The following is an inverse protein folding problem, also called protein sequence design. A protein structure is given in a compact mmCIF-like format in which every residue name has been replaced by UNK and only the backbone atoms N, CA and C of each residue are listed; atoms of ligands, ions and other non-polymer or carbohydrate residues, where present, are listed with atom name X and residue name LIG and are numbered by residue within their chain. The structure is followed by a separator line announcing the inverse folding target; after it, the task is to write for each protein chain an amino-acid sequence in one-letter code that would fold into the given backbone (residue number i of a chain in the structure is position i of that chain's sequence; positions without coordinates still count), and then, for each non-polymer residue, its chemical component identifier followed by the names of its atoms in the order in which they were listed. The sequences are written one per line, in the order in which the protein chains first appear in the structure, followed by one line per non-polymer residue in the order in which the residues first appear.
data_IF_185169411284
#
_entry.id   IF_185169411284
#
_cell.length_a   1.000
_cell.length_b   1.000
_cell.length_c   1.000
_cell.angle_alpha   90.00
_cell.angle_beta   90.00
_cell.angle_gamma   90.00
#
_symmetry.space_group_name_H-M   'P 1'
#
loop_
_entity.id
_entity.type
_entity.pdbx_description
1 polymer ?
#
# COMPACT_ATOMS: atom_id res chain seq x y z
N UNK A 1 -78.26 -15.48 -9.43
CA UNK A 1 -78.07 -15.76 -8.27
C UNK A 1 -76.48 -15.68 -8.83
N UNK A 2 -75.69 -14.69 -8.61
CA UNK A 2 -74.58 -14.52 -9.44
C UNK A 2 -73.11 -13.31 -8.37
N UNK A 3 -73.62 -12.61 -7.51
CA UNK A 3 -72.72 -11.84 -6.83
C UNK A 3 -71.86 -12.04 -5.77
N UNK A 4 -72.49 -13.66 -4.78
CA UNK A 4 -71.48 -13.60 -4.02
C UNK A 4 -70.45 -14.85 -4.09
N UNK A 5 -70.32 -14.95 -5.19
CA UNK A 5 -68.79 -15.97 -5.97
C UNK A 5 -67.70 -14.77 -6.51
N UNK A 6 -67.64 -13.63 -6.28
CA UNK A 6 -66.90 -12.52 -7.14
C UNK A 6 -66.45 -12.16 -5.74
N UNK A 7 -67.41 -11.48 -4.66
CA UNK A 7 -66.87 -11.16 -3.32
C UNK A 7 -66.18 -12.22 -2.63
N UNK A 8 -66.58 -13.60 -2.45
CA UNK A 8 -66.01 -14.09 -1.85
C UNK A 8 -64.02 -14.54 -2.29
N UNK A 9 -64.27 -14.28 -3.76
CA UNK A 9 -63.08 -14.30 -4.79
C UNK A 9 -62.28 -13.47 -4.03
N UNK A 10 -62.89 -11.73 -4.75
CA UNK A 10 -62.26 -10.60 -3.78
C UNK A 10 -61.66 -10.79 -2.50
N UNK A 11 -62.36 -11.03 -1.97
CA UNK A 11 -61.58 -11.86 -0.53
C UNK A 11 -60.67 -12.45 0.13
N UNK A 12 -60.68 -13.72 -0.57
CA UNK A 12 -60.04 -14.34 -0.25
C UNK A 12 -58.27 -13.86 -1.21
N UNK A 13 -58.31 -13.39 -2.20
CA UNK A 13 -57.15 -12.94 -2.77
C UNK A 13 -56.49 -11.47 -2.05
N UNK A 14 -57.36 -10.75 -1.24
CA UNK A 14 -56.84 -9.67 -0.49
C UNK A 14 -56.27 -10.66 0.84
N UNK A 15 -56.85 -11.59 1.51
CA UNK A 15 -56.32 -12.39 2.24
C UNK A 15 -55.12 -13.32 1.97
N UNK A 16 -55.19 -13.72 0.89
CA UNK A 16 -53.97 -14.29 0.15
C UNK A 16 -52.71 -12.99 -0.04
N UNK A 17 -52.87 -12.39 -0.90
CA UNK A 17 -52.07 -11.11 -0.52
C UNK A 17 -51.78 -10.79 0.59
N UNK A 18 -52.60 -10.12 1.30
CA UNK A 18 -52.20 -9.82 3.13
C UNK A 18 -51.07 -11.40 3.70
N UNK A 19 -51.47 -12.47 3.76
CA UNK A 19 -50.66 -13.52 4.08
C UNK A 19 -49.14 -13.74 3.19
N UNK A 20 -48.87 -13.57 2.50
CA UNK A 20 -47.67 -13.52 1.91
C UNK A 20 -46.78 -12.97 2.13
N UNK A 21 -47.64 -11.73 2.58
CA UNK A 21 -46.63 -10.03 3.24
C UNK A 21 -46.01 -10.41 4.74
N UNK A 22 -46.31 -11.34 5.92
CA UNK A 22 -46.25 -11.79 7.06
C UNK A 22 -44.57 -12.21 6.50
N UNK A 23 -43.72 -12.66 5.73
CA UNK A 23 -42.90 -13.04 5.30
C UNK A 23 -42.03 -13.01 4.27
N UNK A 24 -42.22 -12.31 3.15
CA UNK A 24 -41.42 -12.10 1.77
C UNK A 24 -41.61 -10.59 1.52
N UNK A 25 -40.75 -9.58 1.34
CA UNK A 25 -40.75 -8.36 0.94
C UNK A 25 -42.11 -7.47 1.29
N UNK A 26 -41.99 -6.04 0.80
CA UNK A 26 -42.47 -4.86 0.58
C UNK A 26 -43.51 -5.80 -0.31
N UNK A 27 -44.71 -4.78 -0.47
CA UNK A 27 -46.26 -4.77 -1.51
C UNK A 27 -45.69 -4.43 -2.69
N UNK A 28 -46.24 -5.29 -4.14
CA UNK A 28 -46.21 -5.40 -5.37
C UNK A 28 -46.29 -3.29 -5.91
N UNK A 29 -47.35 -3.04 -4.94
CA UNK A 29 -47.73 -1.41 -4.71
C UNK A 29 -46.30 -1.04 -4.58
N UNK A 30 -45.74 -0.86 -3.44
CA UNK A 30 -45.00 -0.30 -2.20
C UNK A 30 -43.39 -0.33 -3.14
N UNK A 31 -43.31 -1.46 -4.33
CA UNK A 31 -42.22 -2.25 -4.95
C UNK A 31 -42.59 -1.00 -6.17
N UNK A 32 -43.72 -0.85 -6.94
CA UNK A 32 -43.64 0.04 -7.79
C UNK A 32 -43.22 1.53 -6.84
N UNK A 33 -43.99 1.69 -6.43
CA UNK A 33 -43.86 3.35 -5.44
C UNK A 33 -42.36 3.65 -5.43
N UNK A 34 -41.21 2.83 -4.56
CA UNK A 34 -39.62 2.80 -4.48
C UNK A 34 -39.30 2.88 -5.76
N UNK A 35 -39.82 2.06 -6.62
CA UNK A 35 -39.06 2.42 -8.38
C UNK A 35 -39.63 3.27 -9.04
N UNK A 36 -40.80 4.12 -8.89
CA UNK A 36 -41.24 5.52 -9.02
C UNK A 36 -40.49 6.82 -8.22
N UNK A 37 -39.76 6.13 -7.35
CA UNK A 37 -39.23 7.58 -6.34
C UNK A 37 -37.46 7.24 -7.15
N UNK A 38 -37.03 6.19 -7.20
CA UNK A 38 -35.60 5.97 -7.28
C UNK A 38 -35.29 6.61 -9.29
N UNK A 39 -36.73 6.26 -9.58
CA UNK A 39 -36.49 7.38 -11.06
C UNK A 39 -36.96 8.42 -10.77
N UNK A 40 -37.79 9.31 -10.42
CA UNK A 40 -37.47 10.37 -10.21
C UNK A 40 -36.17 11.01 -9.60
N UNK A 41 -35.51 10.14 -8.45
CA UNK A 41 -34.28 10.55 -7.95
C UNK A 41 -33.47 10.28 -9.34
N UNK A 42 -32.78 9.75 -10.32
CA UNK A 42 -32.18 9.45 -11.25
C UNK A 42 -32.36 10.37 -12.38
N UNK A 43 -33.73 10.57 -12.80
CA UNK A 43 -33.90 12.06 -13.93
C UNK A 43 -33.13 13.07 -12.84
N UNK A 44 -33.44 13.40 -11.50
CA UNK A 44 -33.61 14.58 -11.19
C UNK A 44 -31.56 14.57 -11.40
N UNK A 45 -31.10 13.44 -10.75
CA UNK A 45 -29.87 13.72 -10.93
C UNK A 45 -29.37 14.24 -12.35
N UNK A 46 -29.83 13.46 -13.73
CA UNK A 46 -29.28 13.62 -14.91
C UNK A 46 -30.00 15.01 -15.46
N UNK A 47 -30.50 15.64 -14.85
CA UNK A 47 -30.58 17.31 -14.92
C UNK A 47 -29.63 17.96 -14.49
N UNK A 48 -29.04 17.85 -13.67
CA UNK A 48 -27.61 17.83 -12.92
C UNK A 48 -26.43 17.64 -13.64
N UNK A 49 -25.86 18.78 -14.78
CA UNK A 49 -24.44 18.10 -14.82
C UNK A 49 -23.57 18.11 -14.59
N UNK A 50 -22.48 17.41 -14.80
CA UNK A 50 -21.43 17.07 -14.03
C UNK A 50 -20.61 18.56 -13.64
N UNK A 51 -20.55 19.29 -14.51
CA UNK A 51 -19.80 20.31 -14.52
C UNK A 51 -20.92 20.99 -13.09
N UNK A 52 -21.80 21.37 -13.33
CA UNK A 52 -22.62 22.08 -11.79
C UNK A 52 -22.58 21.68 -10.54
N UNK A 53 -22.33 20.39 -11.02
CA UNK A 53 -21.89 19.29 -9.32
C UNK A 53 -20.43 19.91 -9.06
N UNK A 54 -19.34 19.95 -10.11
CA UNK A 54 -18.49 20.38 -9.77
C UNK A 54 -18.48 21.45 -8.68
N UNK A 55 -18.85 22.74 -9.87
CA UNK A 55 -19.23 24.13 -9.64
C UNK A 55 -19.71 24.26 -7.99
N UNK A 56 -21.07 23.31 -7.68
CA UNK A 56 -21.60 23.42 -6.49
C UNK A 56 -20.35 23.40 -5.39
N UNK A 57 -19.66 21.80 -5.41
CA UNK A 57 -18.73 21.67 -4.82
C UNK A 57 -17.52 22.35 -4.36
N UNK A 58 -17.25 23.50 -5.35
CA UNK A 58 -16.32 24.28 -5.00
C UNK A 58 -16.30 25.52 -4.69
N UNK A 59 -17.85 25.86 -4.90
CA UNK A 59 -18.37 27.08 -4.00
C UNK A 59 -18.81 26.54 -2.55
N UNK A 60 -19.81 25.28 -2.19
CA UNK A 60 -19.27 24.84 -1.02
C UNK A 60 -18.00 24.54 -0.18
N UNK A 61 -16.78 24.20 -0.81
CA UNK A 61 -15.76 24.12 -0.29
C UNK A 61 -15.25 25.51 0.14
N UNK A 62 -15.70 26.76 -0.85
CA UNK A 62 -14.58 28.04 -0.37
C UNK A 62 -16.04 28.42 0.74
N UNK A 63 -17.10 28.42 0.72
CA UNK A 63 -17.87 28.75 1.87
C UNK A 63 -17.79 28.48 3.53
N UNK A 64 -17.03 27.14 3.48
CA UNK A 64 -16.68 26.15 4.23
C UNK A 64 -14.88 26.60 4.85
N UNK A 65 -14.05 27.47 4.05
CA UNK A 65 -12.91 27.70 4.19
C UNK A 65 -11.91 27.03 4.04
N UNK A 66 -12.59 25.87 3.18
CA UNK A 66 -11.47 24.47 2.85
C UNK A 66 -10.22 24.77 2.21
N UNK A 67 -10.04 26.00 1.43
CA UNK A 67 -9.23 26.83 0.52
C UNK A 67 -8.73 27.71 1.52
N UNK A 68 -8.56 27.43 2.75
CA UNK A 68 -8.08 28.57 3.78
C UNK A 68 -6.72 27.96 4.58
N UNK A 69 -5.81 28.20 4.76
CA UNK A 69 -4.62 27.57 4.71
C UNK A 69 -3.56 26.95 4.02
N UNK A 70 -3.88 26.90 2.96
CA UNK A 70 -3.04 25.98 1.69
C UNK A 70 -1.87 25.42 2.11
N UNK A 71 -0.95 24.56 2.03
CA UNK A 71 0.15 24.15 2.32
C UNK A 71 1.32 25.42 1.96
N UNK A 72 0.75 25.75 0.43
CA UNK A 72 1.99 27.02 -0.08
C UNK A 72 0.55 28.12 -0.31
N UNK A 73 0.15 28.55 0.54
CA UNK A 73 -0.88 29.99 1.03
C UNK A 73 0.50 31.06 1.45
N UNK A 74 0.99 31.83 0.49
CA UNK A 74 1.51 32.74 0.55
C UNK A 74 2.81 32.54 0.26
N UNK A 75 3.18 31.11 0.54
CA UNK A 75 4.48 30.81 0.13
C UNK A 75 4.64 31.03 -1.16
N UNK A 76 6.06 30.79 -1.92
CA UNK A 76 6.67 30.91 -3.15
C UNK A 76 6.26 29.97 -3.84
N UNK A 77 5.91 29.58 -5.16
CA UNK A 77 5.16 28.59 -5.28
C UNK A 77 6.63 27.37 -6.02
N UNK A 78 6.95 26.43 -5.79
CA UNK A 78 8.20 25.40 -6.26
C UNK A 78 7.99 25.48 -7.69
N UNK A 79 9.18 25.92 -8.32
CA UNK A 79 9.19 25.59 -9.57
C UNK A 79 8.59 26.73 -10.43
N UNK A 80 8.03 27.82 -10.10
CA UNK A 80 8.03 28.56 -10.43
C UNK A 80 8.82 29.66 -11.01
N UNK A 81 8.81 29.60 -12.62
CA UNK A 81 9.68 30.33 -13.70
C UNK A 81 11.02 29.39 -14.08
N UNK A 82 11.11 28.30 -13.45
CA UNK A 82 11.20 27.02 -14.36
C UNK A 82 10.85 27.00 -15.82
N UNK A 83 11.54 26.44 -16.82
CA UNK A 83 11.22 25.81 -17.76
C UNK A 83 9.87 24.85 -17.71
N UNK A 84 8.87 24.97 -18.43
CA UNK A 84 7.47 24.17 -18.08
C UNK A 84 7.18 22.39 -18.55
N UNK A 85 7.89 21.89 -17.38
CA UNK A 85 7.95 20.22 -17.46
C UNK A 85 6.51 19.55 -17.55
N UNK A 86 5.89 19.28 -18.86
CA UNK A 86 4.89 18.12 -18.78
C UNK A 86 4.79 17.30 -18.00
N UNK A 87 5.79 16.72 -17.11
CA UNK A 87 5.49 15.34 -16.17
C UNK A 87 5.80 15.81 -14.87
N UNK A 88 5.46 17.44 -14.92
CA UNK A 88 5.85 17.99 -13.07
C UNK A 88 5.15 17.23 -11.97
N UNK A 89 3.72 16.80 -12.16
CA UNK A 89 2.68 15.91 -11.80
C UNK A 89 3.35 15.01 -11.13
N UNK A 90 3.51 14.25 -12.30
CA UNK A 90 4.35 12.49 -11.90
C UNK A 90 5.66 12.50 -11.38
N UNK A 91 6.56 13.48 -11.73
CA UNK A 91 7.62 13.70 -10.78
C UNK A 91 7.14 13.99 -9.20
N UNK A 92 6.41 14.84 -8.94
CA UNK A 92 5.81 15.18 -7.09
C UNK A 92 4.63 13.69 -7.38
N UNK A 93 4.35 13.05 -7.61
CA UNK A 93 3.85 12.09 -7.15
C UNK A 93 5.00 10.84 -7.16
N UNK A 94 5.84 10.43 -7.80
CA UNK A 94 7.04 9.65 -7.44
C UNK A 94 7.74 9.94 -5.98
N UNK A 95 7.65 11.39 -6.03
CA UNK A 95 8.91 11.91 -4.85
C UNK A 95 7.75 11.94 -3.61
N UNK A 96 6.38 12.32 -4.17
CA UNK A 96 5.24 12.05 -2.78
C UNK A 96 5.15 10.96 -2.16
N UNK A 97 5.31 10.02 -2.86
CA UNK A 97 4.66 7.79 -2.82
C UNK A 97 6.21 7.55 -2.53
N UNK A 98 7.33 7.99 -2.61
CA UNK A 98 8.56 7.26 -2.55
C UNK A 98 8.70 6.41 -3.81
N UNK A 99 8.17 6.58 -4.50
CA UNK A 99 7.99 5.32 -5.51
C UNK A 99 9.73 4.95 -5.99
N UNK A 100 10.03 3.75 -6.31
CA UNK A 100 11.47 3.84 -6.42
C UNK A 100 11.31 2.45 -7.25
N UNK A 101 12.12 1.80 -7.99
CA UNK A 101 12.40 0.40 -9.06
C UNK A 101 11.55 0.77 -10.07
N UNK A 102 11.50 1.75 -10.37
CA UNK A 102 10.89 2.39 -11.83
C UNK A 102 12.22 3.07 -12.36
N UNK A 103 12.79 1.88 -13.46
CA UNK A 103 14.43 2.45 -14.13
C UNK A 103 14.17 1.40 -15.25
N UNK A 104 14.83 1.88 -15.96
CA UNK A 104 16.11 1.09 -16.94
C UNK A 104 16.87 0.29 -16.38
N UNK A 105 17.17 -1.19 -16.63
CA UNK A 105 18.27 -2.12 -15.45
C UNK A 105 19.38 -1.80 -14.90
N UNK A 106 19.80 -0.70 -16.37
CA UNK A 106 21.14 -0.50 -15.97
C UNK A 106 21.07 0.63 -14.95
N UNK A 107 20.12 1.10 -14.50
CA UNK A 107 20.24 2.00 -13.21
C UNK A 107 19.79 1.54 -11.91
N UNK A 108 18.77 0.63 -12.31
CA UNK A 108 18.27 -0.36 -11.00
C UNK A 108 19.29 -0.84 -10.39
N UNK A 109 20.49 -1.60 -11.07
CA UNK A 109 21.28 -2.61 -10.92
C UNK A 109 22.65 -1.73 -10.41
N UNK A 110 22.70 -0.20 -10.54
CA UNK A 110 23.66 0.25 -9.95
C UNK A 110 22.93 0.67 -8.84
N UNK A 111 21.87 0.74 -8.38
CA UNK A 111 21.05 1.50 -6.94
C UNK A 111 21.27 -0.20 -5.91
N UNK A 112 20.63 -0.88 -6.65
CA UNK A 112 21.06 -2.33 -5.93
C UNK A 112 22.62 -2.54 -5.43
N UNK A 113 22.93 -2.65 -6.32
CA UNK A 113 24.71 -2.77 -6.06
C UNK A 113 24.65 -1.72 -5.01
N UNK A 114 24.53 -0.55 -4.95
CA UNK A 114 24.97 0.19 -4.02
C UNK A 114 24.28 -0.16 -2.46
N UNK A 115 23.39 -0.89 -2.38
CA UNK A 115 22.90 -0.87 -1.15
C UNK A 115 23.12 -2.56 -0.82
N UNK A 116 23.63 -3.61 -1.73
CA UNK A 116 23.60 -4.78 -1.57
C UNK A 116 24.54 -5.76 -0.62
N UNK A 117 25.27 -4.68 0.18
CA UNK A 117 26.23 -5.01 0.88
C UNK A 117 25.30 -5.10 2.65
N UNK A 118 24.39 -4.05 2.31
CA UNK A 118 23.51 -3.92 4.01
C UNK A 118 22.37 -4.99 3.60
N UNK A 119 21.90 -5.41 2.29
CA UNK A 119 20.95 -6.90 2.17
C UNK A 119 21.68 -7.64 2.40
N UNK A 120 22.69 -8.37 2.10
CA UNK A 120 23.44 -9.03 2.29
C UNK A 120 24.03 -9.34 3.58
N UNK A 121 24.09 -8.36 4.88
CA UNK A 121 24.43 -8.30 5.94
C UNK A 121 23.19 -8.48 7.10
N UNK A 122 21.83 -8.38 6.23
CA UNK A 122 20.43 -8.83 6.69
C UNK A 122 19.85 -10.14 6.93
N UNK A 123 20.92 -10.97 5.84
CA UNK A 123 20.25 -12.65 5.66
C UNK A 123 21.08 -13.58 6.86
N UNK A 124 20.77 -14.11 6.98
CA UNK A 124 20.84 -15.33 8.28
C UNK A 124 21.44 -16.33 8.39
N UNK A 125 21.70 -16.87 6.68
CA UNK A 125 22.22 -17.87 6.26
C UNK A 125 22.71 -17.79 4.87
N UNK A 126 24.00 -18.61 4.76
CA UNK A 126 25.03 -18.54 3.79
C UNK A 126 24.05 -18.83 2.25
N UNK A 127 23.80 -19.63 2.31
CA UNK A 127 22.93 -20.24 1.42
C UNK A 127 21.94 -18.95 0.84
N UNK A 128 21.14 -18.04 1.72
CA UNK A 128 20.42 -16.87 1.73
C UNK A 128 21.33 -16.24 0.47
N UNK A 129 22.83 -15.45 0.95
CA UNK A 129 23.43 -14.92 0.86
C UNK A 129 24.01 -14.97 -0.57
N UNK A 130 24.38 -16.73 -0.91
CA UNK A 130 24.74 -17.39 -2.04
C UNK A 130 23.36 -16.68 -3.46
N UNK A 131 22.37 -17.31 -3.15
CA UNK A 131 21.73 -16.92 -3.60
C UNK A 131 21.25 -15.57 -4.16
N UNK A 132 21.14 -14.40 -3.27
CA UNK A 132 20.58 -13.29 -3.80
C UNK A 132 22.26 -12.54 -4.63
N UNK A 133 23.57 -13.31 -4.64
CA UNK A 133 24.62 -12.65 -5.37
C UNK A 133 24.02 -13.91 -6.49
N UNK A 134 24.00 -14.70 -6.77
CA UNK A 134 23.77 -15.89 -7.70
C UNK A 134 22.52 -14.98 -8.64
N UNK A 135 21.51 -14.30 -8.12
CA UNK A 135 20.08 -13.96 -9.06
C UNK A 135 20.86 -12.50 -9.37
N UNK A 136 21.59 -11.26 -8.38
CA UNK A 136 21.86 -9.98 -8.90
C UNK A 136 23.16 -10.36 -10.11
N UNK A 137 24.13 -11.13 -10.15
CA UNK A 137 24.86 -11.33 -11.32
C UNK A 137 24.14 -12.23 -12.33
N UNK A 138 22.85 -12.66 -12.07
CA UNK A 138 22.18 -13.48 -13.15
C UNK A 138 21.54 -12.00 -13.91
N UNK A 139 20.70 -11.19 -13.04
CA UNK A 139 20.39 -10.18 -13.51
C UNK A 139 21.03 -8.85 -14.47
N UNK A 140 22.31 -8.95 -14.01
CA UNK A 140 23.08 -8.16 -14.22
C UNK A 140 23.96 -8.21 -15.88
N UNK A 141 24.09 -9.99 -16.10
CA UNK A 141 24.17 -10.87 -17.08
C UNK A 141 23.36 -10.63 -18.49
N UNK A 142 21.80 -10.70 -17.82
CA UNK A 142 21.08 -10.60 -18.79
C UNK A 142 21.12 -9.15 -19.31
N UNK A 143 20.96 -7.66 -18.25
CA UNK A 143 21.03 -6.64 -18.69
C UNK A 143 21.90 -6.42 -20.06
N UNK A 144 22.91 -6.66 -19.63
CA UNK A 144 24.20 -6.76 -20.61
C UNK A 144 24.03 -7.64 -21.59
N UNK A 145 23.18 -8.31 -21.94
CA UNK A 145 22.92 -9.54 -23.07
C UNK A 145 21.82 -8.56 -23.74
N UNK A 146 20.99 -7.97 -23.15
CA UNK A 146 20.02 -7.12 -23.88
C UNK A 146 20.15 -6.54 -24.94
N UNK A 147 20.37 -6.28 -25.87
CA UNK A 147 20.30 -5.70 -27.24
C UNK A 147 19.47 -4.35 -27.47
N UNK A 148 18.42 -4.62 -26.65
CA UNK A 148 17.46 -3.54 -26.56
C UNK A 148 17.37 -2.20 -26.34
N UNK A 149 18.89 -1.72 -26.52
CA UNK A 149 19.19 -0.31 -26.74
C UNK A 149 18.81 0.29 -25.09
N UNK A 150 19.91 1.44 -24.69
CA UNK A 150 19.46 1.82 -23.22
C UNK A 150 20.50 2.70 -23.21
N UNK A 151 20.80 3.03 -21.82
CA UNK A 151 21.99 3.37 -21.51
C UNK A 151 22.84 2.47 -21.21
N UNK A 152 24.04 2.75 -20.97
CA UNK A 152 25.19 0.88 -20.75
C UNK A 152 25.13 0.23 -19.53
N UNK A 153 25.04 -0.70 -18.97
CA UNK A 153 25.24 -1.56 -17.93
C UNK A 153 26.77 -1.69 -17.07
N UNK A 154 27.06 -0.34 -17.07
CA UNK A 154 28.45 -0.44 -16.11
C UNK A 154 28.50 -1.43 -14.93
N UNK A 155 27.42 -1.62 -14.59
CA UNK A 155 27.40 -2.51 -12.83
C UNK A 155 28.41 -3.86 -13.14
N UNK A 156 29.15 -4.27 -12.26
CA UNK A 156 30.28 -5.39 -12.32
C UNK A 156 29.56 -6.30 -11.34
N UNK A 157 29.64 -7.49 -11.68
CA UNK A 157 28.95 -9.09 -10.83
C UNK A 157 29.93 -9.20 -9.92
N UNK A 158 29.79 -9.53 -8.87
CA UNK A 158 29.91 -9.89 -7.30
C UNK A 158 30.62 -11.23 -7.33
N UNK A 159 31.75 -11.72 -7.10
CA UNK A 159 32.32 -13.02 -6.87
C UNK A 159 31.54 -13.64 -5.92
N UNK A 160 31.20 -14.55 -5.96
CA UNK A 160 29.83 -15.17 -4.88
C UNK A 160 30.78 -15.38 -3.20
N UNK A 161 32.01 -15.95 -3.51
CA UNK A 161 32.79 -16.86 -2.39
C UNK A 161 33.22 -15.57 -1.89
N UNK A 162 34.00 -15.04 -2.42
CA UNK A 162 34.86 -13.20 -1.53
C UNK A 162 33.74 -12.69 -0.89
N UNK A 163 32.61 -12.18 -1.34
CA UNK A 163 31.42 -12.01 -0.82
C UNK A 163 31.01 -12.65 0.60
N UNK A 164 30.81 -13.74 0.29
CA UNK A 164 30.30 -15.36 1.23
C UNK A 164 31.42 -15.11 2.78
N UNK A 165 32.28 -14.52 2.03
CA UNK A 165 33.58 -14.90 2.94
C UNK A 165 33.59 -13.52 3.91
N UNK A 166 33.84 -12.34 3.02
CA UNK A 166 33.45 -11.00 3.96
C UNK A 166 32.21 -10.74 4.46
N UNK A 167 30.81 -11.52 4.39
CA UNK A 167 30.18 -11.72 4.76
C UNK A 167 29.96 -12.69 6.10
N UNK A 168 30.98 -13.38 6.01
CA UNK A 168 31.15 -14.29 7.23
C UNK A 168 32.35 -13.27 8.82
N UNK A 169 33.37 -12.59 8.09
CA UNK A 169 34.10 -11.94 8.63
C UNK A 169 33.04 -10.78 9.77
N UNK A 170 32.03 -10.26 9.16
CA UNK A 170 31.41 -8.94 9.41
C UNK A 170 31.03 -9.69 10.53
N UNK A 171 30.05 -10.85 10.35
CA UNK A 171 28.99 -11.26 11.18
C UNK A 171 30.10 -11.97 12.37
N UNK A 172 30.95 -12.55 12.34
CA UNK A 172 31.67 -13.10 13.29
C UNK A 172 32.61 -11.54 14.18
N UNK A 173 32.58 -11.09 13.77
CA UNK A 173 32.95 -9.47 14.27
C UNK A 173 31.59 -8.46 15.07
N UNK A 174 30.36 -9.09 14.52
CA UNK A 174 29.66 -8.53 15.94
C UNK A 174 29.05 -9.37 16.44
N UNK A 175 29.14 -10.75 16.43
CA UNK A 175 29.05 -11.78 17.86
C UNK A 175 29.49 -11.34 18.74
N UNK A 176 28.99 -10.65 20.00
CA UNK A 176 29.67 -10.15 21.11
C UNK A 176 30.43 -11.30 21.63
N UNK A 177 32.19 -10.77 21.50
CA UNK A 177 33.22 -11.58 22.22
C UNK A 177 32.09 -11.93 23.18
N UNK A 178 31.78 -13.22 23.98
CA UNK A 178 31.41 -14.07 25.36
C UNK A 178 31.86 -13.36 26.29
N UNK A 179 31.86 -12.35 26.95
CA UNK A 179 31.92 -11.35 28.05
C UNK A 179 32.36 -12.87 29.01
N UNK A 180 33.48 -13.14 29.49
CA UNK A 180 33.67 -13.96 30.49
C UNK A 180 32.76 -13.85 31.75
N UNK A 181 31.61 -15.09 32.08
CA UNK A 181 30.65 -14.17 33.16
C UNK A 181 31.28 -13.85 34.40
N UNK A 182 31.43 -12.65 34.70
CA UNK A 182 32.32 -12.12 36.26
C UNK A 182 31.48 -13.45 37.54
N UNK A 183 32.58 -14.37 37.48
CA UNK A 183 32.35 -15.42 38.66
C UNK A 183 31.74 -14.49 39.97
N UNK A 184 30.48 -14.78 40.55
CA UNK A 184 29.97 -14.01 41.08
C UNK A 184 30.68 -13.65 42.53
N UNK A 185 31.24 -12.64 42.75
CA UNK A 185 31.88 -12.74 44.14
C UNK A 185 30.59 -12.92 45.13
N UNK A 186 31.57 -13.98 45.98
CA UNK A 186 30.94 -14.90 47.14
C UNK A 186 30.35 -13.75 47.88
N UNK A 187 28.85 -13.09 48.29
CA UNK A 187 28.69 -12.65 49.14
C UNK A 187 29.06 -12.59 50.55
N UNK A 188 29.45 -12.00 50.83
CA UNK A 188 29.84 -11.55 52.45
C UNK A 188 29.02 -12.67 53.48
N UNK A 189 28.22 -12.80 53.44
CA UNK A 189 27.13 -13.76 54.34
C UNK A 189 27.61 -14.75 54.00
N UNK A 190 27.31 -15.53 52.77
CA UNK A 190 28.14 -16.73 52.75
C UNK A 190 29.83 -16.90 53.43
N UNK A 191 30.87 -16.14 53.77
CA UNK A 191 31.65 -16.49 54.57
C UNK A 191 31.25 -16.50 55.84
N UNK A 192 30.15 -16.09 56.34
CA UNK A 192 30.25 -15.83 57.42
C UNK A 192 29.43 -16.80 58.37
N UNK A 193 28.86 -18.09 57.35
CA UNK A 193 28.10 -18.60 57.79
C UNK A 193 29.32 -20.86 57.47
N UNK A 194 30.43 -20.04 57.12
CA UNK A 194 31.51 -21.00 57.46
C UNK A 194 32.46 -20.92 58.35
N UNK A 195 32.24 -20.61 59.56
CA UNK A 195 33.05 -19.98 60.71
C UNK A 195 33.12 -21.77 61.71
N UNK A 196 34.10 -22.18 62.27
CA UNK A 196 34.88 -23.20 62.60
C UNK A 196 34.15 -24.21 63.07
N UNK A 197 33.99 -25.73 63.23
CA UNK A 197 33.67 -26.73 63.75
C UNK A 197 34.91 -27.35 63.95
#
# INVERSE_FOLDING_TARGET
MGGGASEYRKRLERAAEVRSYRGAGISSEEEAALDALDAKEREKRRKVSDSARAEYLVRDAMAQGKFDDLKYAGKPIPGLGESYDPDWWVKGLLQRENISGLGPPAILLRAEDAGLDAELDAQYTEQQVRDLLTDFNRRVIDARRQLQGGPPVVTQTRDVEEQVERWRARRAARTPEVVEEPVPERSWWQRLWKGPG
#
